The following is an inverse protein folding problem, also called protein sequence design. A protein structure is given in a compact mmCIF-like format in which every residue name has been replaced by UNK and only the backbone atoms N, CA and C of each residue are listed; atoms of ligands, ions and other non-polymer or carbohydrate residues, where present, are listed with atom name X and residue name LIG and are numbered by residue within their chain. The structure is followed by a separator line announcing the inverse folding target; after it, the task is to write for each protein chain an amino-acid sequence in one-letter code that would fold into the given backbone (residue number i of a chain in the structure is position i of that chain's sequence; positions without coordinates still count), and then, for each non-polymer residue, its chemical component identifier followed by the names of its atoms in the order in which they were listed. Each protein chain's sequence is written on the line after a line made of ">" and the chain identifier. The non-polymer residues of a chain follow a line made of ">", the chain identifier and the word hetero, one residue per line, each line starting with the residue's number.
data_IF_499547825880
#
_entry.id   IF_499547825880
#
_cell.length_a   1.000
_cell.length_b   1.000
_cell.length_c   1.000
_cell.angle_alpha   90.00
_cell.angle_beta   90.00
_cell.angle_gamma   90.00
#
_symmetry.space_group_name_H-M   'P 1'
#
loop_
_entity.id
_entity.type
_entity.pdbx_description
1 polymer ?
#
# COMPACT_ATOMS: atom_id res chain seq x y z
N UNK A 1 -29.69 1.82 8.16
CA UNK A 1 -29.60 2.48 9.53
C UNK A 1 -28.47 3.50 9.29
N UNK A 2 -28.89 4.97 9.61
CA UNK A 2 -27.69 6.11 9.67
C UNK A 2 -26.80 5.72 11.02
N UNK A 3 -26.06 6.11 10.57
CA UNK A 3 -24.88 6.49 11.74
C UNK A 3 -25.06 7.39 12.26
N UNK A 4 -25.39 8.17 13.73
CA UNK A 4 -25.04 9.00 14.47
C UNK A 4 -24.45 10.13 13.97
N UNK A 5 -24.20 11.32 14.22
CA UNK A 5 -23.10 12.23 13.69
C UNK A 5 -21.61 12.11 14.69
N UNK A 6 -22.03 11.28 15.77
CA UNK A 6 -21.04 11.41 17.32
C UNK A 6 -20.43 9.56 16.67
N UNK A 7 -21.41 8.76 16.02
CA UNK A 7 -20.54 7.59 15.63
C UNK A 7 -19.71 7.45 13.72
N UNK A 8 -19.85 8.54 13.57
CA UNK A 8 -18.93 8.52 12.22
C UNK A 8 -17.01 9.06 12.64
N UNK A 9 -16.43 8.47 11.95
CA UNK A 9 -14.80 8.16 11.93
C UNK A 9 -14.67 10.05 12.16
N UNK A 10 -14.21 10.31 13.58
CA UNK A 10 -13.20 11.88 13.23
C UNK A 10 -11.97 11.52 12.76
N UNK A 11 -11.89 12.15 11.59
CA UNK A 11 -10.65 12.57 10.69
C UNK A 11 -9.72 13.36 11.21
N UNK A 12 -8.73 13.59 11.24
CA UNK A 12 -7.66 14.75 11.28
C UNK A 12 -8.05 15.85 10.19
N UNK A 13 -8.33 15.45 9.10
CA UNK A 13 -9.38 16.40 8.20
C UNK A 13 -9.67 15.86 7.49
N UNK A 14 -10.57 16.20 6.40
CA UNK A 14 -11.40 15.80 5.04
C UNK A 14 -10.86 14.79 4.23
N UNK A 15 -9.28 15.24 3.99
CA UNK A 15 -8.48 14.58 2.92
C UNK A 15 -7.75 13.23 3.63
N UNK A 16 -7.44 13.06 4.84
CA UNK A 16 -7.00 11.85 5.87
C UNK A 16 -8.19 10.71 5.82
N UNK A 17 -9.55 11.59 6.19
CA UNK A 17 -10.51 10.49 5.69
C UNK A 17 -10.67 9.86 3.99
N UNK A 18 -10.27 10.45 3.71
CA UNK A 18 -10.01 9.85 2.08
C UNK A 18 -9.38 8.84 1.53
N UNK A 19 -8.05 9.49 2.42
CA UNK A 19 -6.80 8.73 1.93
C UNK A 19 -6.89 7.46 3.10
N UNK A 20 -7.57 7.43 3.83
CA UNK A 20 -7.52 6.29 4.79
C UNK A 20 -8.39 5.18 4.15
N UNK A 21 -9.41 5.82 3.21
CA UNK A 21 -10.60 4.97 2.30
C UNK A 21 -9.84 4.16 1.19
N UNK A 22 -9.05 5.04 0.87
CA UNK A 22 -8.55 4.94 -0.51
C UNK A 22 -6.97 3.69 0.04
N UNK A 23 -6.30 3.85 0.89
CA UNK A 23 -5.26 3.12 0.98
C UNK A 23 -5.65 1.70 1.68
N UNK A 24 -6.39 1.70 2.46
CA UNK A 24 -7.02 0.58 3.33
C UNK A 24 -7.30 -0.17 2.03
N UNK A 25 -8.23 0.26 0.42
CA UNK A 25 -8.14 -0.65 -0.63
C UNK A 25 -7.18 -1.01 -1.31
N UNK A 26 -5.98 -0.48 -1.22
CA UNK A 26 -5.43 -0.48 -2.76
C UNK A 26 -4.12 -1.82 -2.07
N UNK A 27 -3.52 -2.07 -3.00
CA UNK A 27 -2.81 -3.12 -3.27
C UNK A 27 -1.39 -2.85 -3.82
N UNK A 28 -0.33 -2.41 -2.99
CA UNK A 28 0.30 -1.61 -3.61
C UNK A 28 1.69 -2.62 -4.10
N UNK A 29 1.86 -2.64 -5.16
CA UNK A 29 2.97 -4.12 -5.49
C UNK A 29 4.68 -3.44 -5.47
N UNK A 30 4.89 -4.72 -4.41
CA UNK A 30 6.75 -4.09 -4.13
C UNK A 30 7.39 -5.34 -5.13
N UNK A 31 8.22 -4.81 -5.65
CA UNK A 31 9.17 -5.50 -7.09
C UNK A 31 10.36 -5.55 -6.23
N UNK A 32 11.26 -6.48 -6.10
CA UNK A 32 12.16 -7.43 -5.88
C UNK A 32 13.03 -8.32 -6.92
N UNK A 33 14.16 -7.70 -6.47
CA UNK A 33 14.93 -9.13 -7.43
C UNK A 33 15.09 -10.12 -6.82
N UNK A 34 14.86 -11.44 -8.21
CA UNK A 34 14.86 -12.60 -7.69
C UNK A 34 16.30 -13.47 -7.70
N UNK A 35 16.95 -12.50 -7.91
CA UNK A 35 18.31 -13.12 -7.74
C UNK A 35 19.52 -12.54 -6.45
N UNK A 36 19.49 -11.45 -6.60
CA UNK A 36 20.59 -10.58 -5.20
C UNK A 36 19.57 -10.99 -4.28
N UNK A 37 20.15 -11.02 -3.23
CA UNK A 37 19.33 -10.86 -1.90
C UNK A 37 19.10 -9.40 -1.51
N UNK A 38 18.11 -9.48 -0.87
CA UNK A 38 17.12 -8.43 -0.28
C UNK A 38 16.09 -8.75 0.92
N UNK A 39 16.41 -7.57 1.59
CA UNK A 39 15.58 -7.51 2.72
C UNK A 39 14.53 -6.49 2.64
N UNK A 40 13.39 -6.44 3.01
CA UNK A 40 12.29 -5.25 2.58
C UNK A 40 12.29 -4.21 3.77
N UNK A 41 12.99 -3.20 3.41
CA UNK A 41 12.82 -1.99 4.06
C UNK A 41 11.98 -0.56 3.53
N UNK A 42 11.80 0.41 4.71
CA UNK A 42 10.84 1.53 4.59
C UNK A 42 11.30 1.96 3.18
N UNK A 43 12.56 1.97 2.78
CA UNK A 43 13.21 2.77 0.89
C UNK A 43 12.01 1.96 0.29
N UNK A 44 11.84 0.61 0.08
CA UNK A 44 11.39 -0.33 -1.26
C UNK A 44 9.87 -0.05 -1.06
N UNK A 45 9.26 0.06 -0.04
CA UNK A 45 8.33 0.58 0.32
C UNK A 45 8.03 1.79 -0.18
N UNK A 46 8.66 2.92 0.09
CA UNK A 46 8.52 4.12 -0.12
C UNK A 46 8.38 4.50 -2.10
N UNK A 47 9.35 3.60 -2.52
CA UNK A 47 9.21 3.73 -3.90
C UNK A 47 7.87 3.09 -4.50
N UNK A 48 8.19 1.77 -4.00
CA UNK A 48 6.56 1.17 -4.78
C UNK A 48 5.64 2.02 -4.33
N UNK A 49 4.88 2.93 -3.36
CA UNK A 49 4.12 3.75 -2.79
C UNK A 49 4.17 5.24 -3.88
N UNK A 50 5.37 5.47 -4.33
CA UNK A 50 5.51 6.59 -5.33
C UNK A 50 5.01 6.03 -7.11
N UNK A 51 5.69 4.81 -7.11
CA UNK A 51 5.14 4.49 -8.49
C UNK A 51 3.71 4.41 -8.67
N UNK A 52 2.79 4.09 -7.52
CA UNK A 52 1.32 3.73 -7.36
C UNK A 52 0.89 5.50 -7.24
N UNK A 53 1.10 6.58 -7.25
CA UNK A 53 1.11 7.39 -7.52
C UNK A 53 0.86 8.42 -5.96
N UNK A 54 1.42 7.31 -5.12
CA UNK A 54 1.28 8.10 -3.50
C UNK A 54 2.79 8.54 -2.72
N UNK A 55 2.59 9.85 -2.42
CA UNK A 55 3.60 10.17 -1.87
C UNK A 55 3.91 9.79 -0.05
N UNK A 56 4.30 9.14 0.14
CA UNK A 56 3.93 8.75 1.91
C UNK A 56 5.87 8.37 1.73
N UNK A 57 6.30 9.69 2.72
CA UNK A 57 7.43 9.72 3.54
C UNK A 57 8.07 8.27 4.79
N UNK A 58 9.17 7.69 4.33
CA UNK A 58 9.93 6.29 5.28
C UNK A 58 9.09 6.70 6.53
N UNK A 59 9.38 7.98 7.43
CA UNK A 59 8.90 8.14 8.24
C UNK A 59 7.80 7.91 8.67
N UNK A 60 6.81 8.15 8.07
CA UNK A 60 5.38 7.11 8.15
C UNK A 60 5.69 5.93 7.95
N UNK A 61 5.88 5.16 7.46
CA UNK A 61 5.59 3.56 7.21
C UNK A 61 5.87 2.74 8.20
N UNK A 62 5.44 2.24 8.76
CA UNK A 62 5.98 0.60 9.79
C UNK A 62 6.26 -0.11 8.60
N UNK A 63 6.92 -1.19 9.03
CA UNK A 63 7.17 -2.49 8.32
C UNK A 63 6.75 -3.49 9.93
N UNK A 64 6.51 -4.60 9.03
CA UNK A 64 6.02 -5.77 10.07
C UNK A 64 7.66 -5.90 10.97
N UNK A 65 7.41 -6.29 12.13
CA UNK A 65 8.44 -6.80 13.35
C UNK A 65 8.92 -7.76 13.11
N UNK A 66 8.48 -8.67 11.69
CA UNK A 66 9.23 -10.30 11.38
C UNK A 66 9.96 -9.43 9.96
N UNK A 67 11.18 -9.59 9.79
CA UNK A 67 11.72 -8.94 8.49
C UNK A 67 11.17 -10.01 7.12
N UNK A 68 10.77 -9.73 6.15
CA UNK A 68 11.05 -10.13 5.16
C UNK A 68 11.92 -10.08 4.01
N UNK A 69 12.76 -11.72 3.71
CA UNK A 69 13.91 -11.40 3.22
C UNK A 69 13.86 -12.92 1.72
N UNK A 70 14.47 -12.29 1.02
CA UNK A 70 14.32 -13.34 -0.25
C UNK A 70 15.97 -13.09 -0.93
N UNK A 71 16.04 -13.62 -2.09
CA UNK A 71 14.89 -14.07 -2.93
C UNK A 71 14.21 -15.37 -2.48
N UNK A 72 13.31 -15.78 -2.85
CA UNK A 72 12.29 -16.66 -2.44
C UNK A 72 11.27 -17.24 -3.56
N UNK A 73 11.25 -17.50 -4.38
CA UNK A 73 10.35 -17.76 -5.57
C UNK A 73 8.98 -18.26 -4.67
N UNK A 74 9.24 -19.18 -3.58
CA UNK A 74 7.85 -19.25 -2.97
C UNK A 74 7.08 -17.88 -2.39
N UNK A 75 7.69 -16.68 -2.28
CA UNK A 75 7.12 -15.64 -1.92
C UNK A 75 6.57 -14.57 -3.21
N UNK A 76 6.68 -15.45 -3.88
CA UNK A 76 5.80 -14.78 -5.61
C UNK A 76 4.53 -14.62 -5.48
N UNK A 77 3.76 -13.62 -5.70
CA UNK A 77 2.43 -12.57 -5.35
C UNK A 77 1.89 -13.07 -4.07
N UNK A 78 2.42 -13.12 -3.34
CA UNK A 78 2.16 -12.86 -1.71
C UNK A 78 2.13 -11.92 -1.28
N UNK A 79 1.19 -11.70 -0.25
CA UNK A 79 0.50 -10.71 0.39
C UNK A 79 1.22 -10.70 1.65
N UNK A 80 1.32 -8.88 1.94
CA UNK A 80 1.79 -8.72 3.80
C UNK A 80 1.33 -7.13 4.00
N UNK A 81 0.94 -7.16 5.28
CA UNK A 81 0.30 -5.54 5.22
C UNK A 81 2.06 -4.37 6.26
N UNK A 82 1.88 -3.03 5.50
CA UNK A 82 2.48 -2.41 6.27
C UNK A 82 1.65 -1.34 6.93
N UNK A 83 1.89 -0.30 8.34
CA UNK A 83 1.27 0.96 8.62
C UNK A 83 1.58 1.51 7.92
N UNK A 84 0.68 2.81 7.58
CA UNK A 84 0.88 4.12 7.13
C UNK A 84 0.40 5.23 8.03
N UNK A 85 1.00 6.19 8.78
CA UNK A 85 0.56 6.70 9.96
C UNK A 85 0.30 7.99 8.99
N UNK A 86 -1.17 8.31 9.06
CA UNK A 86 -1.50 10.29 7.92
C UNK A 86 -1.60 11.00 9.19
N UNK A 87 -0.89 12.18 9.19
CA UNK A 87 -1.14 13.83 9.77
C UNK A 87 -0.99 12.89 11.31
N UNK A 88 0.15 12.30 11.66
CA UNK A 88 0.67 11.62 13.20
C UNK A 88 -0.77 11.26 14.02
N UNK A 89 -1.86 10.64 13.10
CA UNK A 89 -3.77 11.26 13.84
C UNK A 89 -3.67 9.24 13.27
N UNK A 90 -4.22 9.30 11.90
CA UNK A 90 -4.45 7.97 11.54
C UNK A 90 -3.63 6.87 11.35
N UNK A 91 -3.32 6.28 11.84
CA UNK A 91 -2.78 4.76 11.18
C UNK A 91 -3.72 3.44 10.22
N UNK A 92 -3.46 3.53 9.21
CA UNK A 92 -3.90 2.77 8.09
C UNK A 92 -3.10 1.18 7.84
N UNK A 93 -3.46 0.31 8.11
CA UNK A 93 -2.89 -0.90 7.30
C UNK A 93 -3.03 -0.56 5.82
N UNK A 94 -1.93 -1.01 5.05
CA UNK A 94 -1.65 -0.97 3.53
C UNK A 94 -1.57 -2.74 3.04
N UNK A 95 -2.13 -3.15 2.21
CA UNK A 95 -1.84 -4.40 1.73
C UNK A 95 -0.62 -4.20 0.36
N UNK A 96 0.33 -4.79 0.79
CA UNK A 96 1.55 -5.25 0.03
C UNK A 96 1.42 -6.15 -0.51
N UNK A 97 1.82 -6.51 -1.52
CA UNK A 97 2.06 -7.98 -2.93
C UNK A 97 3.12 -8.14 -2.61
N UNK A 98 3.87 -8.79 -3.49
CA UNK A 98 5.36 -9.46 -3.17
C UNK A 98 5.23 -9.73 -4.35
N UNK A 99 6.28 -8.89 -5.63
CA UNK A 99 6.82 -9.39 -6.90
C UNK A 99 8.29 -9.47 -7.24
N UNK A 100 8.60 -10.78 -8.33
CA UNK A 100 10.14 -10.80 -8.44
C UNK A 100 10.12 -10.09 -9.69
N UNK A 101 11.17 -8.73 -9.61
CA UNK A 101 11.00 -8.47 -11.43
C UNK A 101 12.34 -9.24 -12.70
N UNK A 102 11.37 -9.86 -13.08
CA UNK A 102 12.01 -10.64 -14.10
C UNK A 102 12.66 -10.27 -14.87
N UNK A 103 14.04 -11.12 -15.66
CA UNK A 103 14.29 -10.09 -16.91
C UNK A 103 13.95 -9.95 -17.92
N UNK A 104 13.70 -8.80 -18.75
CA UNK A 104 13.16 -8.28 -19.34
C UNK A 104 11.58 -7.89 -19.21
N UNK A 105 11.09 -7.64 -18.51
CA UNK A 105 9.38 -7.38 -17.63
C UNK A 105 9.77 -6.24 -16.46
N UNK A 106 10.93 -5.77 -16.42
CA UNK A 106 11.56 -4.58 -15.61
C UNK A 106 10.29 -3.52 -15.55
N UNK A 107 9.76 -3.09 -17.02
CA UNK A 107 8.96 -1.93 -16.95
C UNK A 107 7.38 -2.71 -17.01
N UNK A 108 6.94 -3.51 -16.86
CA UNK A 108 5.42 -4.40 -17.04
C UNK A 108 4.76 -3.82 -16.19
N UNK A 109 3.97 -3.21 -16.39
CA UNK A 109 2.65 -3.40 -15.20
C UNK A 109 2.01 -4.62 -15.36
N UNK A 110 1.88 -4.73 -14.18
CA UNK A 110 0.99 -6.15 -13.77
C UNK A 110 -0.46 -5.78 -14.32
N UNK A 111 -1.11 -6.46 -14.73
CA UNK A 111 -2.66 -6.94 -15.06
C UNK A 111 -3.07 -6.18 -13.96
N UNK A 112 -4.75 -5.51 -14.36
CA UNK A 112 -5.11 -5.11 -13.28
C UNK A 112 -5.82 -6.08 -12.28
N UNK A 113 -6.26 -7.53 -12.65
CA UNK A 113 -6.39 -8.56 -12.31
C UNK A 113 -5.90 -8.88 -11.00
N UNK A 114 -4.45 -9.18 -11.34
CA UNK A 114 -3.17 -9.09 -10.18
C UNK A 114 -3.46 -8.17 -9.26
N UNK A 115 -4.32 -7.26 -8.81
CA UNK A 115 -4.82 -6.33 -7.72
C UNK A 115 -5.75 -7.05 -6.78
N UNK A 116 -6.54 -7.59 -7.72
CA UNK A 116 -7.71 -7.64 -7.13
C UNK A 116 -7.75 -8.83 -6.23
N UNK A 117 -7.35 -10.30 -6.80
CA UNK A 117 -7.21 -11.28 -6.05
C UNK A 117 -6.63 -11.18 -4.91
N UNK A 118 -7.61 -12.03 -3.41
CA UNK A 118 -6.58 -11.87 -1.95
C UNK A 118 -5.78 -13.01 -2.08
N UNK A 119 -4.15 -12.67 -2.54
CA UNK A 119 -3.39 -13.76 -2.18
C UNK A 119 -3.10 -14.24 -0.41
N UNK A 120 -2.43 -15.81 -0.80
CA UNK A 120 -1.75 -15.99 0.69
C UNK A 120 -0.79 -15.27 1.14
N UNK A 121 -0.93 -14.61 2.70
CA UNK A 121 0.08 -14.28 3.92
C UNK A 121 1.54 -14.45 3.34
N UNK A 122 2.37 -13.85 3.71
CA UNK A 122 3.98 -13.72 3.08
C UNK A 122 4.54 -14.32 5.11
N UNK A 123 3.40 -13.93 6.07
CA UNK A 123 3.81 -13.87 7.00
C UNK A 123 2.45 -14.34 8.10
N UNK A 124 2.62 -15.71 9.02
CA UNK A 124 1.53 -15.83 9.20
C UNK A 124 0.62 -15.46 10.23
N UNK A 125 1.93 -14.41 10.96
CA UNK A 125 1.43 -13.40 11.71
C UNK A 125 0.16 -12.27 11.43
N UNK A 126 0.29 -11.96 10.18
CA UNK A 126 -0.29 -10.64 9.70
C UNK A 126 -1.73 -11.19 8.96
N UNK A 127 -1.85 -12.96 8.47
CA UNK A 127 -3.31 -13.22 8.45
C UNK A 127 -4.93 -13.00 8.56
N UNK A 128 -4.51 -12.76 9.60
CA UNK A 128 -6.03 -12.07 10.65
C UNK A 128 -6.16 -10.44 10.03
N UNK A 129 -5.31 -10.08 10.35
CA UNK A 129 -5.17 -8.84 9.90
C UNK A 129 -5.13 -8.48 8.34
N UNK A 130 -4.82 -9.34 7.50
CA UNK A 130 -5.15 -9.05 5.79
C UNK A 130 -6.21 -9.80 5.63
N UNK A 131 -6.81 -10.81 6.03
CA UNK A 131 -8.37 -11.34 6.05
C UNK A 131 -9.59 -10.30 6.13
N UNK A 132 -9.19 -9.39 7.53
CA UNK A 132 -10.09 -8.10 8.05
C UNK A 132 -10.17 -6.99 7.19
N UNK A 133 -9.09 -7.11 6.44
CA UNK A 133 -8.76 -5.90 5.21
C UNK A 133 -9.92 -6.08 4.53
N UNK A 134 -10.34 -4.40 3.92
CA UNK A 134 -11.07 -4.64 2.63
C UNK A 134 -11.09 -4.69 1.23
N UNK A 135 -12.06 -5.76 0.63
CA UNK A 135 -11.05 -6.22 -0.76
C UNK A 135 -10.73 -5.25 -1.15
N UNK A 136 -9.72 -5.13 -2.22
CA UNK A 136 -9.08 -4.53 -2.97
C UNK A 136 -9.99 -3.52 -3.86
N UNK A 137 -10.05 -2.59 -4.00
CA UNK A 137 -11.12 -2.12 -5.35
C UNK A 137 -10.32 -1.23 -6.37
N UNK A 138 -10.16 -1.73 -7.29
CA UNK A 138 -9.61 -1.02 -8.59
C UNK A 138 -9.62 1.08 -8.63
N UNK A 139 -8.34 1.63 -8.50
CA UNK A 139 -8.72 3.31 -8.55
C UNK A 139 -8.90 3.83 -9.86
N UNK A 140 -10.56 3.54 -10.24
CA UNK A 140 -10.91 4.27 -11.44
C UNK A 140 -10.44 5.29 -11.62
N UNK A 141 -9.30 5.83 -12.27
CA UNK A 141 -9.25 6.94 -12.77
C UNK A 141 -8.46 7.59 -11.70
N UNK A 142 -7.07 7.31 -11.88
CA UNK A 142 -6.17 8.13 -11.57
C UNK A 142 -6.06 9.64 -12.92
N UNK A 143 -6.72 9.57 -13.23
CA UNK A 143 -7.25 10.95 -13.85
C UNK A 143 -7.64 11.82 -13.52
N UNK A 144 -8.78 11.29 -12.62
CA UNK A 144 -9.86 12.43 -11.70
C UNK A 144 -9.07 12.49 -10.62
N UNK A 145 -8.51 11.61 -9.97
CA UNK A 145 -7.97 11.81 -8.84
C UNK A 145 -6.31 12.91 -9.06
N UNK A 146 -4.98 12.40 -10.39
CA UNK A 146 -4.73 13.33 -10.72
C UNK A 146 -4.85 15.16 -10.77
N UNK A 147 -5.87 14.59 -11.31
CA UNK A 147 -6.79 16.04 -11.32
C UNK A 147 -6.77 17.12 -9.86
N UNK A 148 -6.99 16.01 -8.43
CA UNK A 148 -7.17 16.17 -7.42
C UNK A 148 -5.77 16.79 -6.66
N UNK A 149 -4.83 15.63 -7.10
CA UNK A 149 -3.36 15.64 -6.57
C UNK A 149 -2.69 17.16 -7.02
N UNK A 150 -2.30 17.41 -8.43
CA UNK A 150 -2.39 18.52 -8.93
C UNK A 150 -3.38 19.29 -8.26
N UNK A 151 -4.31 19.86 -8.27
CA UNK A 151 -5.05 20.53 -7.66
C UNK A 151 -5.03 20.77 -6.24
N UNK A 152 -4.65 19.98 -5.46
CA UNK A 152 -4.31 20.30 -3.72
C UNK A 152 -2.73 19.68 -3.70
N UNK A 153 -2.10 20.12 -4.87
CA UNK A 153 -0.85 19.53 -4.43
C UNK A 153 0.07 20.52 -3.07
N UNK A 154 0.50 19.78 -2.19
CA UNK A 154 0.03 20.29 -0.64
C UNK A 154 1.54 20.88 -1.03
N UNK A 155 1.55 22.35 -0.72
CA UNK A 155 2.38 23.07 -0.51
C UNK A 155 3.24 22.62 0.55
N UNK A 156 4.15 21.95 0.79
CA UNK A 156 5.16 21.95 1.59
C UNK A 156 6.20 23.08 0.94
N UNK A 157 5.98 24.25 1.39
CA UNK A 157 6.81 25.70 2.14
C UNK A 157 7.09 25.22 3.40
N UNK A 158 8.77 25.26 3.84
CA UNK A 158 9.68 25.74 2.82
C UNK A 158 10.64 25.23 2.91
#
# INVERSE_FOLDING_TARGET
>A
MWKSRSERAKYSSIQAGMLVKVLSKSTIPVFMNHKEPWTVEKKHIHVAFRVEGFLVPEDAIELPSTPIEGPDLEKESTDFAVYVTINNTEKVPVRCRLFHIKPGLETAKLSDELYLDKCEPILPEQKELLESMPKPEFLDNVSASVSLVEKYRIKYLN
#
